data_IF_522387124675
#
_entry.id   IF_522387124675
#
_cell.length_a   1.000
_cell.length_b   1.000
_cell.length_c   1.000
_cell.angle_alpha   90.00
_cell.angle_beta   90.00
_cell.angle_gamma   90.00
#
_symmetry.space_group_name_H-M   'P 1'
#
loop_
_entity.id
_entity.type
_entity.pdbx_description
1 polymer ?
#
# COMPACT_ATOMS: atom_id res chain seq x y z
N UNK A 1 -22.45 -8.61 -6.42
CA UNK A 1 -20.93 -8.57 -6.81
C UNK A 1 -19.65 -7.43 -5.66
N UNK A 2 -19.16 -8.29 -5.73
CA UNK A 2 -17.72 -8.14 -4.76
C UNK A 2 -16.57 -7.30 -5.23
N UNK A 3 -16.12 -6.58 -4.58
CA UNK A 3 -14.35 -5.85 -4.68
C UNK A 3 -13.77 -7.22 -4.78
N UNK A 4 -12.89 -7.88 -5.81
CA UNK A 4 -12.14 -9.00 -5.96
C UNK A 4 -10.86 -8.75 -5.37
N UNK A 5 -10.10 -7.42 -6.04
CA UNK A 5 -8.71 -6.95 -6.09
C UNK A 5 -9.06 -5.40 -6.36
N UNK A 6 -7.17 -4.69 -5.48
CA UNK A 6 -7.01 -3.70 -5.90
C UNK A 6 -5.49 -4.14 -7.18
N UNK A 7 -5.76 -3.70 -7.99
CA UNK A 7 -4.88 -3.71 -8.82
C UNK A 7 -3.50 -2.58 -9.10
N UNK A 8 -2.65 -2.70 -9.05
CA UNK A 8 -1.48 -1.62 -9.08
C UNK A 8 -0.61 -1.78 -9.84
N UNK A 9 0.04 -1.01 -10.81
CA UNK A 9 0.94 -1.07 -12.05
C UNK A 9 2.15 -0.61 -11.30
N UNK A 10 3.23 -1.52 -12.23
CA UNK A 10 4.77 -0.90 -11.90
C UNK A 10 5.56 -1.60 -12.92
N UNK A 11 6.57 -0.83 -13.26
CA UNK A 11 7.62 -1.57 -14.31
C UNK A 11 8.17 -2.62 -13.20
N UNK A 12 8.48 -2.71 -11.58
CA UNK A 12 9.06 -3.37 -11.13
C UNK A 12 7.88 -4.08 -10.00
N UNK A 13 7.29 -5.15 -10.48
CA UNK A 13 6.35 -5.46 -9.37
C UNK A 13 6.76 -6.95 -8.49
N UNK A 14 7.98 -7.09 -8.51
CA UNK A 14 8.95 -8.32 -7.65
C UNK A 14 8.94 -7.11 -6.65
N UNK A 15 10.13 -6.54 -6.62
CA UNK A 15 10.12 -5.34 -5.27
C UNK A 15 8.87 -4.50 -4.85
N UNK A 16 8.14 -4.30 -5.66
CA UNK A 16 6.79 -3.78 -4.89
C UNK A 16 5.43 -4.58 -4.41
N UNK A 17 5.78 -6.03 -4.86
CA UNK A 17 5.00 -7.03 -4.18
C UNK A 17 5.83 -7.12 -2.66
N UNK A 18 6.89 -7.70 -2.87
CA UNK A 18 7.83 -7.56 -1.47
C UNK A 18 7.47 -6.46 -0.73
N UNK A 19 7.72 -5.13 -1.40
CA UNK A 19 7.41 -4.24 -0.34
C UNK A 19 6.22 -4.20 0.60
N UNK A 20 4.70 -4.69 -0.20
CA UNK A 20 3.68 -4.88 0.68
C UNK A 20 3.28 -5.67 1.39
N UNK A 21 4.08 -6.81 1.10
CA UNK A 21 3.86 -8.33 1.54
C UNK A 21 4.27 -8.24 3.05
N UNK A 22 6.04 -7.75 2.81
CA UNK A 22 6.15 -7.44 4.38
C UNK A 22 5.87 -6.20 5.28
N UNK A 23 5.62 -4.67 4.54
CA UNK A 23 4.89 -3.97 5.65
C UNK A 23 3.43 -4.24 6.25
N UNK A 24 2.64 -4.80 5.49
CA UNK A 24 1.56 -5.74 5.79
C UNK A 24 1.43 -7.01 6.61
N UNK A 25 2.69 -7.79 6.40
CA UNK A 25 2.26 -9.17 6.81
C UNK A 25 1.59 -9.90 6.30
N UNK A 26 1.53 -10.02 5.00
CA UNK A 26 0.53 -10.75 3.85
C UNK A 26 1.32 -11.71 3.13
N UNK A 27 0.70 -13.01 2.51
CA UNK A 27 1.46 -13.64 2.12
C UNK A 27 1.61 -13.32 0.60
N UNK A 28 2.53 -13.51 -0.28
CA UNK A 28 2.86 -13.22 -1.88
C UNK A 28 3.03 -14.42 -2.66
N UNK A 29 1.98 -14.55 -3.86
CA UNK A 29 2.02 -15.49 -4.76
C UNK A 29 2.12 -14.46 -5.90
N UNK A 30 3.19 -15.68 -7.08
CA UNK A 30 3.20 -15.23 -8.69
C UNK A 30 2.04 -15.93 -9.22
N UNK A 31 1.79 -15.79 -10.35
CA UNK A 31 0.79 -16.03 -11.25
C UNK A 31 1.22 -15.76 -12.71
N UNK A 32 1.09 -16.61 -13.85
CA UNK A 32 1.03 -16.14 -15.33
C UNK A 32 -0.19 -16.45 -15.91
N UNK A 33 -1.19 -15.47 -16.61
CA UNK A 33 -2.19 -15.48 -17.32
C UNK A 33 -2.25 -15.16 -18.29
N UNK A 34 -2.27 -15.78 -19.21
CA UNK A 34 -2.26 -15.32 -20.84
C UNK A 34 -0.61 -15.19 -21.18
N UNK A 35 0.14 -15.21 -20.37
CA UNK A 35 1.22 -15.46 -20.82
C UNK A 35 2.23 -13.71 -19.62
N UNK A 36 1.34 -12.81 -19.16
CA UNK A 36 1.56 -12.06 -18.25
C UNK A 36 1.38 -12.25 -16.89
N UNK A 37 2.69 -11.96 -16.42
CA UNK A 37 2.87 -11.84 -15.14
C UNK A 37 2.30 -11.24 -13.93
N UNK A 38 1.55 -12.12 -12.94
CA UNK A 38 0.94 -11.26 -12.16
C UNK A 38 1.24 -11.35 -10.60
N UNK A 39 1.77 -10.72 -9.82
CA UNK A 39 1.74 -11.20 -8.43
C UNK A 39 0.67 -10.47 -7.24
N UNK A 40 -0.30 -11.48 -6.66
CA UNK A 40 -0.83 -11.18 -5.73
C UNK A 40 -0.57 -11.37 -4.07
N UNK A 41 -0.53 -10.13 -3.36
CA UNK A 41 -0.39 -9.91 -2.35
C UNK A 41 -1.83 -10.11 -1.09
N UNK A 42 -1.62 -11.26 -0.44
CA UNK A 42 -3.34 -11.31 0.33
C UNK A 42 -3.13 -11.72 1.89
N UNK A 43 -4.01 -11.43 2.47
CA UNK A 43 -3.69 -11.84 3.95
C UNK A 43 -4.21 -13.11 4.33
N UNK A 44 -3.76 -13.89 4.81
CA UNK A 44 -3.97 -15.36 4.66
C UNK A 44 -5.43 -15.94 5.24
N UNK A 45 -6.13 -14.94 5.97
CA UNK A 45 -7.47 -15.52 6.48
C UNK A 45 -8.68 -15.11 5.61
N UNK A 46 -7.94 -14.16 4.22
CA UNK A 46 -9.09 -13.73 3.46
C UNK A 46 -9.73 -12.41 3.48
N UNK A 47 -10.10 -12.27 5.25
CA UNK A 47 -10.07 -11.35 5.89
C UNK A 47 -10.35 -9.48 4.88
N UNK A 48 -9.48 -9.28 3.89
CA UNK A 48 -9.68 -7.96 3.49
C UNK A 48 -9.16 -8.33 1.91
N UNK A 49 -9.44 -7.28 1.18
CA UNK A 49 -9.22 -7.04 0.14
C UNK A 49 -7.98 -7.48 -0.65
N UNK A 50 -7.75 -8.49 -1.81
CA UNK A 50 -5.98 -9.01 -1.68
C UNK A 50 -5.46 -7.06 -2.55
N UNK A 51 -3.82 -7.12 -3.01
CA UNK A 51 -3.45 -6.15 -3.56
C UNK A 51 -3.23 -7.23 -5.01
N UNK A 52 -3.17 -7.08 -6.31
CA UNK A 52 -2.63 -7.43 -7.22
C UNK A 52 -1.63 -6.52 -7.94
N UNK A 53 -0.83 -6.88 -8.37
CA UNK A 53 0.23 -6.01 -9.30
C UNK A 53 0.37 -6.85 -10.20
N UNK A 54 0.78 -5.51 -11.35
CA UNK A 54 0.37 -5.47 -12.72
C UNK A 54 1.66 -5.17 -13.41
N UNK A 55 2.42 -6.06 -14.09
CA UNK A 55 3.46 -4.91 -14.73
C UNK A 55 2.91 -4.19 -15.51
N UNK A 56 3.32 -3.14 -15.97
CA UNK A 56 3.41 -2.50 -17.00
C UNK A 56 4.49 -2.09 -17.63
N UNK A 57 4.96 -1.89 -18.80
CA UNK A 57 6.15 -1.76 -19.88
C UNK A 57 5.87 0.15 -19.52
N UNK A 58 5.17 0.72 -20.09
CA UNK A 58 4.84 1.73 -19.72
C UNK A 58 4.23 2.63 -18.63
N UNK A 59 4.96 2.16 -17.82
CA UNK A 59 4.57 2.65 -16.44
C UNK A 59 5.27 4.09 -16.10
N UNK A 60 4.71 5.01 -15.55
CA UNK A 60 5.50 6.33 -15.61
C UNK A 60 5.18 6.81 -14.23
N UNK A 61 6.19 6.97 -13.07
CA UNK A 61 6.14 6.95 -11.75
C UNK A 61 5.08 8.67 -11.26
N UNK A 62 3.96 8.14 -10.88
CA UNK A 62 3.76 9.65 -10.26
C UNK A 62 4.10 10.57 -10.03
N UNK A 63 3.39 12.12 -10.19
CA UNK A 63 4.29 13.12 -9.19
C UNK A 63 3.22 13.09 -7.83
N UNK A 64 4.16 13.30 -6.75
CA UNK A 64 3.47 13.89 -5.59
C UNK A 64 4.37 14.98 -4.92
N UNK A 65 3.24 16.08 -4.31
CA UNK A 65 2.12 16.55 -4.80
C UNK A 65 1.52 16.33 -6.67
N UNK A 66 0.33 16.42 -6.36
CA UNK A 66 -0.16 16.18 -8.19
C UNK A 66 0.02 17.32 -8.76
N UNK A 67 0.77 17.40 -9.78
CA UNK A 67 0.57 18.67 -10.80
C UNK A 67 -0.01 18.15 -11.95
N UNK A 68 -0.51 19.27 -12.35
CA UNK A 68 -1.20 18.90 -13.77
C UNK A 68 -0.81 18.40 -15.73
N UNK A 69 0.43 18.92 -14.99
CA UNK A 69 1.55 18.21 -16.48
C UNK A 69 2.94 17.19 -16.20
N UNK A 70 2.08 16.51 -15.16
CA UNK A 70 2.58 15.07 -14.64
C UNK A 70 1.92 14.04 -14.39
N UNK A 71 2.66 13.07 -14.46
CA UNK A 71 1.52 12.05 -14.15
C UNK A 71 1.18 11.72 -13.04
N UNK A 72 -0.28 11.58 -12.93
CA UNK A 72 -0.63 12.15 -11.96
C UNK A 72 -1.67 10.34 -11.16
N UNK A 73 -1.50 10.66 -9.85
CA UNK A 73 -1.99 9.60 -8.96
C UNK A 73 -3.36 9.61 -9.11
N UNK A 74 -4.11 8.58 -9.14
CA UNK A 74 -5.86 9.23 -9.31
C UNK A 74 -6.73 8.42 -8.10
N UNK A 75 -6.10 6.44 -7.64
CA UNK A 75 -6.26 6.49 -6.32
C UNK A 75 -5.08 6.19 -5.47
N UNK A 76 -4.98 6.50 -4.33
CA UNK A 76 -4.36 5.92 -2.99
C UNK A 76 -4.77 5.22 -2.07
N UNK A 77 -4.37 4.38 -1.27
CA UNK A 77 -4.59 3.34 -0.22
C UNK A 77 -4.41 4.35 0.74
N UNK A 78 -5.30 4.22 2.22
CA UNK A 78 -5.58 4.31 3.38
C UNK A 78 -5.26 2.97 4.29
N UNK A 79 -4.38 3.46 4.93
CA UNK A 79 -3.82 2.44 5.66
C UNK A 79 -4.26 2.58 6.99
N UNK A 80 -4.75 2.18 7.92
CA UNK A 80 -5.36 2.60 8.95
C UNK A 80 -4.52 1.48 10.17
N UNK A 81 -4.45 2.53 11.62
CA UNK A 81 -3.66 1.86 12.15
C UNK A 81 -4.22 2.40 13.89
N UNK A 82 -4.03 1.72 14.78
CA UNK A 82 -4.27 1.67 16.23
C UNK A 82 -3.62 3.34 16.83
N UNK A 83 -3.88 4.32 17.23
CA UNK A 83 -2.82 5.63 17.46
C UNK A 83 -1.76 5.23 18.51
N UNK A 84 -1.67 4.00 19.41
CA UNK A 84 -0.76 4.03 19.98
C UNK A 84 0.58 3.00 19.39
N UNK A 85 0.13 2.64 17.79
CA UNK A 85 0.85 2.06 17.25
C UNK A 85 1.61 3.32 16.07
N UNK A 86 1.14 4.44 16.00
CA UNK A 86 0.81 5.28 14.63
C UNK A 86 2.84 5.18 14.66
N UNK A 87 3.60 6.04 15.31
CA UNK A 87 4.77 6.12 15.14
C UNK A 87 5.92 5.20 14.57
N UNK A 88 5.62 3.44 15.30
CA UNK A 88 5.95 2.37 14.91
C UNK A 88 5.83 1.84 13.71
N UNK A 89 4.51 2.07 13.11
CA UNK A 89 4.20 1.44 11.90
C UNK A 89 4.38 2.65 10.83
N UNK A 90 4.92 3.63 10.84
CA UNK A 90 5.65 4.24 9.93
C UNK A 90 7.42 3.90 9.61
N UNK A 91 7.25 3.66 11.38
CA UNK A 91 9.20 2.92 11.22
C UNK A 91 9.10 2.02 10.76
N UNK A 92 7.90 1.10 10.54
CA UNK A 92 7.82 -0.42 10.01
C UNK A 92 7.61 0.14 8.01
N UNK A 93 7.35 0.96 7.99
CA UNK A 93 7.31 0.83 7.02
C UNK A 93 8.17 1.65 6.06
N UNK A 94 9.10 2.42 6.74
CA UNK A 94 10.23 2.99 6.50
C UNK A 94 11.07 1.53 6.16
N UNK A 95 11.68 1.08 7.24
CA UNK A 95 12.09 -0.39 7.31
C UNK A 95 11.93 -1.41 5.72
N UNK A 96 10.63 -1.35 5.63
CA UNK A 96 10.26 -2.05 4.79
C UNK A 96 10.67 -1.41 3.02
N UNK A 97 10.73 -0.37 3.33
CA UNK A 97 11.74 0.06 1.99
C UNK A 97 10.34 1.73 1.69
N UNK A 98 9.39 1.74 2.05
CA UNK A 98 8.69 3.33 1.55
C UNK A 98 9.46 4.64 2.22
N UNK A 99 9.18 5.78 1.88
CA UNK A 99 9.81 7.04 1.88
C UNK A 99 8.89 7.97 2.48
N UNK A 100 9.29 8.29 3.58
CA UNK A 100 8.03 9.71 4.11
C UNK A 100 8.25 10.24 2.88
N UNK A 101 6.63 10.94 2.53
CA UNK A 101 6.33 12.40 1.74
C UNK A 101 7.58 13.65 2.40
N UNK A 102 8.14 14.50 1.84
CA UNK A 102 8.65 15.62 1.90
C UNK A 102 7.20 16.46 2.01
N UNK A 103 5.88 16.46 1.56
CA UNK A 103 5.06 17.51 1.49
C UNK A 103 4.14 16.47 2.09
N UNK A 104 3.66 16.95 3.64
CA UNK A 104 2.77 16.50 4.90
C UNK A 104 1.55 17.26 4.87
N UNK A 105 0.44 17.27 4.45
CA UNK A 105 -1.23 17.86 4.89
C UNK A 105 -1.33 18.15 5.68
N UNK A 106 -1.26 17.49 6.73
CA UNK A 106 -1.95 16.90 8.24
C UNK A 106 -0.78 16.19 8.75
N UNK A 107 -0.88 16.75 10.40
CA UNK A 107 0.15 16.15 11.24
C UNK A 107 -1.17 14.70 11.84
N UNK A 108 -2.07 14.76 11.38
CA UNK A 108 -3.43 14.08 11.46
C UNK A 108 -2.56 12.54 11.06
N UNK A 109 -2.27 12.23 9.91
CA UNK A 109 -1.87 11.23 9.28
C UNK A 109 -0.60 11.53 8.44
N UNK A 110 -0.02 10.33 7.94
CA UNK A 110 0.92 10.49 7.26
C UNK A 110 0.93 9.98 5.79
N UNK A 111 1.47 10.88 4.93
CA UNK A 111 1.76 10.61 3.57
C UNK A 111 3.22 10.10 3.15
N UNK A 112 3.27 8.96 2.79
CA UNK A 112 4.23 7.77 2.75
C UNK A 112 4.64 7.30 0.85
N UNK A 113 5.24 7.24 0.46
CA UNK A 113 5.45 6.84 -0.78
C UNK A 113 6.20 5.34 -1.17
N UNK A 114 5.51 4.42 -1.67
CA UNK A 114 6.10 2.78 -1.75
C UNK A 114 7.33 2.95 -2.93
N UNK A 115 7.78 1.45 -3.29
CA UNK A 115 8.83 1.31 -3.81
C UNK A 115 9.05 1.82 -5.24
N UNK A 116 7.58 1.83 -5.98
CA UNK A 116 7.14 2.65 -7.39
C UNK A 116 7.00 3.78 -7.80
N UNK A 117 6.97 4.57 -6.33
CA UNK A 117 6.30 6.31 -6.14
C UNK A 117 4.90 6.34 -5.90
N UNK A 118 3.95 5.34 -5.48
CA UNK A 118 2.61 5.47 -5.36
C UNK A 118 2.29 5.71 -3.91
N UNK A 119 2.05 7.30 -3.88
CA UNK A 119 1.60 7.85 -2.94
C UNK A 119 0.65 6.66 -1.76
N UNK A 120 0.88 6.57 -0.80
CA UNK A 120 -0.33 5.99 0.26
C UNK A 120 0.16 6.64 1.91
N UNK A 121 -1.72 6.62 2.64
CA UNK A 121 -1.53 7.41 3.54
C UNK A 121 -1.41 5.89 4.64
N UNK A 122 -0.92 6.79 6.20
CA UNK A 122 -1.09 5.71 7.42
C UNK A 122 -1.95 6.69 8.55
N UNK A 123 -3.14 6.26 8.91
CA UNK A 123 -4.01 6.69 9.15
C UNK A 123 -4.27 6.50 10.94
N UNK A 124 -3.78 6.90 11.73
CA UNK A 124 -4.01 6.74 12.89
C UNK A 124 -5.74 7.01 13.76
N UNK A 125 -6.13 5.73 13.76
CA UNK A 125 -7.76 5.68 14.45
C UNK A 125 -7.28 5.63 15.65
N UNK A 126 -8.30 6.13 16.99
CA UNK A 126 -8.65 5.84 18.27
C UNK A 126 -8.49 4.07 18.67
N UNK A 127 -7.65 4.22 19.31
CA UNK A 127 -7.35 2.54 19.64
C UNK A 127 -8.61 1.52 20.11
N UNK A 128 -9.47 1.92 20.68
CA UNK A 128 -11.02 1.32 21.10
C UNK A 128 -11.15 1.40 19.77
N UNK A 129 -11.85 2.11 19.16
CA UNK A 129 -12.18 2.15 17.76
C UNK A 129 -11.56 1.04 16.99
N UNK A 130 -10.10 1.13 16.71
CA UNK A 130 -9.03 0.11 15.72
C UNK A 130 -9.79 -1.14 16.03
N UNK A 131 -9.69 -1.75 17.49
CA UNK A 131 -9.83 -2.95 17.75
C UNK A 131 -11.14 -3.83 17.71
N UNK A 132 -12.50 -2.41 18.01
CA UNK A 132 -13.67 -3.18 18.04
C UNK A 132 -14.00 -3.49 16.47
N UNK A 133 -13.38 -2.49 15.52
CA UNK A 133 -13.76 -3.04 13.91
C UNK A 133 -12.75 -4.18 13.37
N UNK A 134 -11.14 -4.17 13.73
CA UNK A 134 -10.09 -4.94 13.68
C UNK A 134 -9.71 -6.20 14.37
N UNK A 135 -10.54 -6.08 15.54
CA UNK A 135 -9.88 -7.08 16.55
C UNK A 135 -8.29 -6.80 16.80
N UNK A 136 -7.66 -8.03 18.36
CA UNK A 136 -6.27 -7.81 19.07
C UNK A 136 -5.67 -8.68 17.58
N UNK A 137 -5.58 -8.39 16.27
CA UNK A 137 -4.48 -9.20 15.48
C UNK A 137 -3.45 -9.19 16.51
N UNK A 138 -3.33 -10.35 16.67
CA UNK A 138 -1.27 -10.36 17.23
C UNK A 138 -0.34 -11.02 15.77
#
# INVERSE_FOLDING_TARGET
MKLGAIVIDSDNIEELSDFYAKMLGWTKSSQIHEGEKWITVIKEDYSETPLVFQENPAYVKPKWPPDREEQQQMIHLDFYVSMDEFESKIEHAIKCGAKMSESQFSDGWKVMIDISGHPFCIIPIPKDVYYQRYGNNK
#
